data_IF_913995558025
#
_entry.id   IF_913995558025
#
_cell.length_a   1.000
_cell.length_b   1.000
_cell.length_c   1.000
_cell.angle_alpha   90.00
_cell.angle_beta   90.00
_cell.angle_gamma   90.00
#
_symmetry.space_group_name_H-M   'P 1'
#
loop_
_entity.id
_entity.type
_entity.pdbx_description
1 polymer ?
#
# COMPACT_ATOMS: atom_id res chain seq x y z
N UNK A 1 -4.45 20.65 -6.11
CA UNK A 1 -3.83 19.74 -4.85
C UNK A 1 -2.82 18.83 -5.09
N UNK A 2 -1.59 18.25 -5.67
CA UNK A 2 -1.18 17.12 -6.28
C UNK A 2 -0.98 16.39 -4.80
N UNK A 3 -1.20 15.19 -4.30
CA UNK A 3 -0.49 14.22 -3.54
C UNK A 3 0.14 13.39 -4.21
N UNK A 4 0.98 12.45 -3.51
CA UNK A 4 1.69 11.11 -3.13
C UNK A 4 1.87 10.83 -2.00
N UNK A 5 0.64 9.57 -1.26
CA UNK A 5 1.01 9.28 -0.10
C UNK A 5 1.49 8.26 -0.06
N UNK A 6 2.09 7.56 -0.62
CA UNK A 6 2.54 5.63 -0.27
C UNK A 6 4.22 5.83 -0.79
N UNK A 7 4.70 5.99 -0.03
CA UNK A 7 6.54 6.13 -1.00
C UNK A 7 7.35 5.23 0.87
N UNK A 8 8.34 4.41 -0.24
CA UNK A 8 9.09 3.98 0.50
C UNK A 8 10.95 4.56 0.80
N UNK A 9 10.90 3.98 1.69
CA UNK A 9 13.10 4.36 1.91
C UNK A 9 13.61 3.75 2.48
N UNK A 10 15.20 3.56 2.09
CA UNK A 10 16.13 2.29 1.47
C UNK A 10 15.96 1.43 3.53
N UNK A 11 15.15 1.69 4.13
CA UNK A 11 14.94 1.10 5.31
C UNK A 11 14.11 -0.27 5.34
N UNK A 12 13.49 -0.44 4.66
CA UNK A 12 12.60 -1.84 3.91
C UNK A 12 13.53 -2.55 2.95
N UNK A 13 15.05 -2.11 2.98
CA UNK A 13 15.92 -2.90 2.56
C UNK A 13 15.59 -3.43 0.80
N UNK A 14 14.91 -2.72 0.10
CA UNK A 14 14.88 -2.77 -1.35
C UNK A 14 14.61 -1.24 -1.68
N UNK A 15 13.94 -0.47 -1.43
CA UNK A 15 14.28 0.55 -1.88
C UNK A 15 15.97 1.88 -1.80
N UNK A 16 15.65 2.55 -2.91
CA UNK A 16 16.97 3.22 -3.20
C UNK A 16 16.56 4.44 -3.22
N UNK A 17 17.72 5.41 -2.72
CA UNK A 17 18.12 6.91 -2.54
C UNK A 17 17.86 6.97 -1.15
N UNK A 18 18.15 8.91 -0.90
CA UNK A 18 18.11 9.35 0.24
C UNK A 18 16.27 10.00 0.16
N UNK A 19 15.86 10.44 1.68
CA UNK A 19 14.72 11.32 2.07
C UNK A 19 15.05 12.38 1.47
N UNK A 20 15.98 13.13 1.58
CA UNK A 20 16.38 14.47 1.00
C UNK A 20 16.19 14.18 -0.77
N UNK A 21 16.58 13.26 -2.01
CA UNK A 21 16.26 12.88 -3.05
C UNK A 21 15.23 12.82 -3.58
N UNK A 22 14.36 12.09 -2.37
CA UNK A 22 13.40 11.52 -2.83
C UNK A 22 12.06 13.49 -2.58
N UNK A 23 12.54 14.17 -1.60
CA UNK A 23 11.74 15.01 -1.14
C UNK A 23 12.00 16.19 -1.98
N UNK A 24 13.55 16.37 -2.82
CA UNK A 24 13.80 16.91 -3.89
C UNK A 24 12.62 16.76 -5.35
N UNK A 25 12.85 15.65 -5.31
CA UNK A 25 12.02 14.91 -6.54
C UNK A 25 10.83 15.21 -6.68
N UNK A 26 9.70 14.88 -5.64
CA UNK A 26 8.73 15.44 -5.04
C UNK A 26 8.29 16.91 -5.15
N UNK A 27 8.94 17.74 -5.31
CA UNK A 27 9.05 19.54 -5.40
C UNK A 27 9.25 19.82 -6.73
N UNK A 28 10.15 19.44 -7.29
CA UNK A 28 10.36 19.30 -9.12
C UNK A 28 9.10 19.04 -9.45
N UNK A 29 8.34 17.55 -8.94
CA UNK A 29 7.29 17.29 -9.89
C UNK A 29 5.91 18.50 -9.48
N UNK A 30 6.29 19.44 -8.41
CA UNK A 30 5.12 20.02 -7.85
C UNK A 30 3.78 19.13 -6.94
N UNK A 31 4.55 18.34 -6.15
CA UNK A 31 3.83 17.85 -5.31
C UNK A 31 3.68 18.90 -4.26
N UNK A 32 2.00 18.92 -3.65
CA UNK A 32 1.32 19.55 -2.62
C UNK A 32 2.29 18.82 -1.34
N UNK A 33 2.05 17.65 -1.06
CA UNK A 33 1.55 16.49 -0.10
C UNK A 33 2.50 15.25 -0.24
N UNK A 34 3.08 15.37 0.16
CA UNK A 34 4.39 14.07 0.19
C UNK A 34 3.89 13.47 1.49
N UNK A 35 4.00 11.72 1.50
CA UNK A 35 3.53 11.02 2.52
C UNK A 35 4.78 9.82 1.89
N UNK A 36 5.68 9.58 2.95
CA UNK A 36 6.93 8.17 3.72
C UNK A 36 5.59 7.27 4.30
N UNK A 37 5.56 6.34 3.98
CA UNK A 37 4.71 5.23 4.19
C UNK A 37 5.27 4.12 4.21
N UNK A 38 6.26 3.60 5.15
CA UNK A 38 7.74 2.82 4.70
C UNK A 38 6.90 1.47 5.47
N UNK A 39 7.44 0.29 4.78
CA UNK A 39 7.27 -1.28 5.27
C UNK A 39 7.28 -0.74 6.90
N UNK A 40 6.20 -1.10 7.36
CA UNK A 40 6.09 -1.42 8.40
C UNK A 40 6.71 -2.39 9.64
N UNK A 41 7.61 -2.61 10.78
CA UNK A 41 7.92 -3.70 11.40
C UNK A 41 6.91 -4.64 11.81
N UNK A 42 7.02 -5.55 11.25
CA UNK A 42 6.66 -6.82 11.79
C UNK A 42 7.96 -8.13 12.54
N UNK A 43 6.72 -9.28 12.91
CA UNK A 43 7.84 -10.12 13.29
C UNK A 43 7.76 -11.49 12.19
N UNK A 44 7.22 -10.91 10.73
CA UNK A 44 7.28 -11.86 9.91
C UNK A 44 8.16 -11.58 8.70
N UNK A 45 8.61 -11.86 7.72
CA UNK A 45 9.15 -11.26 6.27
C UNK A 45 10.03 -10.28 6.78
N UNK A 46 10.95 -10.23 7.73
CA UNK A 46 12.00 -9.69 7.81
C UNK A 46 12.63 -9.34 6.71
N UNK A 47 12.81 -9.68 6.04
CA UNK A 47 13.97 -9.12 4.64
C UNK A 47 13.42 -7.86 4.18
N UNK A 48 12.18 -7.60 3.61
CA UNK A 48 11.37 -6.83 2.82
C UNK A 48 11.36 -5.64 3.86
N UNK A 49 11.62 -5.41 5.23
CA UNK A 49 11.27 -4.12 5.83
C UNK A 49 11.85 -3.60 7.05
N UNK A 50 12.13 -2.70 7.51
CA UNK A 50 12.68 -2.21 8.59
C UNK A 50 12.03 -2.81 9.84
N UNK A 51 13.42 -3.06 10.63
CA UNK A 51 13.08 -3.61 11.91
C UNK A 51 12.95 -2.74 13.27
N UNK A 52 12.37 -3.46 14.32
CA UNK A 52 11.39 -2.29 15.36
C UNK A 52 12.55 -1.56 15.41
N UNK A 53 13.99 -2.06 15.72
CA UNK A 53 15.28 -0.91 16.28
C UNK A 53 15.31 0.23 15.38
N UNK A 54 15.02 -0.17 14.22
CA UNK A 54 14.76 0.94 12.36
C UNK A 54 13.90 2.07 12.88
N UNK A 55 13.01 1.82 13.78
CA UNK A 55 11.48 2.44 13.47
C UNK A 55 11.71 4.12 14.03
N UNK A 56 12.52 4.04 15.25
CA UNK A 56 13.32 5.16 15.88
C UNK A 56 13.69 6.16 14.71
N UNK A 57 14.45 5.53 13.92
CA UNK A 57 15.48 6.26 12.78
C UNK A 57 14.67 6.58 11.88
N UNK A 58 14.00 6.03 11.29
CA UNK A 58 12.76 6.09 10.39
C UNK A 58 12.21 7.57 10.53
N UNK A 59 11.01 7.68 11.46
CA UNK A 59 10.47 8.36 12.15
C UNK A 59 11.52 10.27 12.68
N UNK A 60 12.29 9.77 13.42
CA UNK A 60 13.76 11.00 12.79
C UNK A 60 13.88 11.61 11.92
N UNK A 61 14.08 10.75 10.68
CA UNK A 61 14.56 10.96 10.01
C UNK A 61 13.42 11.90 8.82
N UNK A 62 12.14 11.54 9.12
CA UNK A 62 10.71 11.44 8.30
C UNK A 62 10.73 13.35 8.91
N UNK A 63 10.73 13.11 10.48
CA UNK A 63 10.16 14.50 11.47
C UNK A 63 11.29 15.39 11.04
N UNK A 64 12.64 15.34 11.22
CA UNK A 64 13.32 16.38 10.83
C UNK A 64 13.37 16.68 9.13
N UNK A 65 13.05 16.33 8.17
CA UNK A 65 12.17 16.01 6.83
C UNK A 65 11.69 17.17 6.84
N UNK A 66 10.29 16.76 7.58
CA UNK A 66 9.22 17.35 8.14
C UNK A 66 9.56 19.25 8.08
N UNK A 67 10.31 19.46 9.22
CA UNK A 67 10.58 21.03 9.84
C UNK A 67 11.57 21.44 8.93
N UNK A 68 12.75 20.67 7.82
CA UNK A 68 13.36 21.26 7.09
C UNK A 68 12.94 21.67 5.83
N UNK A 69 11.65 21.08 5.42
CA UNK A 69 11.25 21.64 3.91
C UNK A 69 9.50 22.24 4.14
N UNK A 70 9.14 22.62 5.64
CA UNK A 70 7.89 22.93 5.80
C UNK A 70 7.63 24.06 5.13
N UNK A 71 8.46 24.88 4.53
CA UNK A 71 7.57 26.30 3.29
C UNK A 71 8.28 25.73 2.04
N UNK A 72 8.36 24.63 1.80
CA UNK A 72 8.62 24.14 0.59
C UNK A 72 6.95 22.79 -0.03
N UNK A 73 7.42 22.26 0.60
CA UNK A 73 6.22 20.87 0.56
C UNK A 73 5.82 20.25 2.31
N UNK A 74 4.37 19.93 1.98
CA UNK A 74 3.98 19.24 3.29
C UNK A 74 4.65 17.72 3.24
N UNK A 75 5.16 17.35 4.51
CA UNK A 75 5.61 16.16 4.45
C UNK A 75 4.52 15.51 5.19
N UNK A 76 4.38 14.10 5.00
CA UNK A 76 3.61 13.11 6.04
C UNK A 76 4.28 12.10 6.39
N UNK A 77 4.29 11.77 7.80
CA UNK A 77 5.07 10.23 8.20
C UNK A 77 3.62 9.36 8.28
N UNK A 78 4.13 7.78 7.80
CA UNK A 78 3.43 7.03 8.22
C UNK A 78 3.97 5.72 7.77
N UNK A 79 2.96 4.53 8.26
CA UNK A 79 3.65 3.56 7.78
C UNK A 79 2.74 2.42 6.76
N UNK A 80 3.27 1.77 5.96
CA UNK A 80 2.64 0.41 5.32
C UNK A 80 2.82 -0.42 6.42
N UNK A 81 1.44 -0.99 6.69
CA UNK A 81 1.35 -2.14 7.58
C UNK A 81 0.77 -3.43 6.97
N UNK A 82 1.57 -4.65 6.96
CA UNK A 82 0.95 -5.29 6.43
C UNK A 82 -0.21 -6.05 7.59
N UNK A 83 -1.40 -6.00 7.17
CA UNK A 83 -2.42 -6.96 7.46
C UNK A 83 -2.47 -8.47 7.57
N UNK A 84 -1.93 -8.74 9.00
CA UNK A 84 -1.30 -10.25 9.39
C UNK A 84 -1.68 -10.24 10.44
N UNK A 85 -3.06 -11.08 10.80
CA UNK A 85 -3.92 -11.39 11.60
C UNK A 85 -2.43 -12.41 12.77
N UNK A 86 -2.31 -11.41 14.12
CA UNK A 86 -1.39 -11.69 15.35
C UNK A 86 -0.16 -11.51 14.76
N UNK A 87 0.20 -10.80 13.41
CA UNK A 87 1.89 -10.53 13.65
C UNK A 87 1.71 -8.65 13.60
N UNK A 88 0.98 -8.28 13.83
CA UNK A 88 0.58 -6.72 13.87
C UNK A 88 1.13 -5.88 14.94
N UNK A 89 2.31 -5.18 15.19
CA UNK A 89 2.60 -4.73 16.47
C UNK A 89 1.71 -3.38 17.30
N UNK A 90 1.10 -3.88 18.41
CA UNK A 90 1.22 -2.17 18.80
C UNK A 90 2.31 -1.19 18.98
N UNK A 91 3.33 -1.34 19.00
CA UNK A 91 4.78 -0.28 18.67
C UNK A 91 3.87 0.57 17.30
N UNK A 92 4.11 0.09 16.64
CA UNK A 92 3.29 0.35 15.42
C UNK A 92 2.19 1.08 14.77
N UNK A 93 0.89 0.34 15.58
CA UNK A 93 -0.39 1.10 15.40
C UNK A 93 -0.73 2.31 16.23
N UNK A 94 0.19 1.68 17.40
CA UNK A 94 -0.33 2.99 18.39
C UNK A 94 1.10 4.49 17.82
N UNK A 95 1.96 4.40 17.49
CA UNK A 95 2.87 5.44 16.86
C UNK A 95 2.42 6.68 16.41
N UNK A 96 2.99 8.00 16.63
CA UNK A 96 2.57 9.22 16.34
C UNK A 96 3.14 9.51 15.06
N UNK A 97 2.10 9.03 14.29
CA UNK A 97 1.94 9.56 12.67
C UNK A 97 1.08 10.09 12.31
N UNK A 98 1.09 10.46 10.87
CA UNK A 98 -0.28 11.08 10.36
C UNK A 98 -1.11 10.59 9.64
N UNK A 99 -0.78 9.10 9.53
CA UNK A 99 -1.98 8.15 9.07
C UNK A 99 -0.94 7.16 8.91
N UNK A 100 -2.08 5.78 8.32
CA UNK A 100 -1.63 4.11 8.39
C UNK A 100 -2.29 3.70 7.19
N UNK A 101 -1.19 3.11 6.27
CA UNK A 101 -2.07 2.55 5.41
C UNK A 101 -2.05 0.71 5.16
N UNK A 102 -3.12 0.38 5.57
CA UNK A 102 -3.28 -1.17 5.76
C UNK A 102 -3.08 -1.74 4.36
N UNK A 103 -2.27 -2.68 3.93
CA UNK A 103 -2.11 -3.39 2.36
C UNK A 103 -2.23 -4.89 2.86
N UNK A 104 -2.22 -5.70 2.19
CA UNK A 104 -2.43 -7.16 2.04
C UNK A 104 -1.04 -7.67 0.78
N UNK A 105 -0.34 -8.79 1.77
CA UNK A 105 0.86 -9.16 0.81
C UNK A 105 0.90 -10.64 1.37
N UNK A 106 0.11 -11.08 2.07
CA UNK A 106 0.01 -12.09 2.46
C UNK A 106 -1.45 -12.85 2.42
N UNK A 107 -1.18 -14.01 1.62
CA UNK A 107 -2.46 -15.16 1.85
C UNK A 107 -2.53 -16.72 2.92
N UNK A 108 -3.43 -16.97 3.48
CA UNK A 108 -3.32 -18.10 3.96
C UNK A 108 -2.96 -19.34 3.07
N UNK A 109 -2.14 -20.37 3.32
CA UNK A 109 -2.00 -21.37 1.92
C UNK A 109 -1.42 -22.69 3.16
N UNK A 110 -2.75 -23.55 3.68
CA UNK A 110 -2.75 -24.50 4.34
C UNK A 110 -1.95 -24.28 6.08
N UNK A 111 -0.69 -24.25 6.20
CA UNK A 111 -0.41 -24.03 7.42
C UNK A 111 0.93 -23.22 7.90
N UNK A 112 1.34 -22.26 6.20
CA UNK A 112 1.92 -21.67 6.16
C UNK A 112 1.17 -20.12 5.51
N UNK A 113 1.73 -18.75 5.15
CA UNK A 113 1.05 -17.75 4.59
C UNK A 113 2.31 -17.64 3.53
N UNK A 114 1.55 -17.12 2.19
CA UNK A 114 2.18 -16.96 1.09
C UNK A 114 1.90 -15.56 0.67
N UNK A 115 3.17 -15.01 0.41
CA UNK A 115 3.06 -13.90 -0.14
C UNK A 115 3.08 -14.20 -1.70
N UNK A 116 2.01 -13.22 -2.09
CA UNK A 116 1.43 -13.50 -3.24
C UNK A 116 2.25 -12.68 -4.57
N UNK A 117 2.83 -11.49 -4.12
CA UNK A 117 3.21 -10.52 -4.90
C UNK A 117 5.00 -10.99 -5.15
N UNK A 118 5.39 -11.97 -4.42
CA UNK A 118 6.89 -12.42 -4.62
C UNK A 118 6.98 -13.38 -5.82
N UNK A 119 7.45 -12.92 -6.71
CA UNK A 119 7.86 -14.13 -8.13
C UNK A 119 8.20 -15.05 -7.48
N UNK A 120 8.89 -15.26 -6.65
CA UNK A 120 9.37 -16.87 -5.77
C UNK A 120 8.26 -17.52 -5.67
N UNK A 121 6.86 -17.47 -5.36
CA UNK A 121 5.91 -18.05 -5.04
C UNK A 121 4.82 -17.42 -6.07
N UNK A 122 5.10 -17.27 -7.49
CA UNK A 122 4.13 -17.54 -8.32
C UNK A 122 3.87 -18.67 -8.31
N UNK A 123 4.27 -20.02 -8.79
CA UNK A 123 3.57 -20.88 -9.06
C UNK A 123 2.34 -21.35 -7.98
N UNK A 124 2.18 -20.63 -6.71
CA UNK A 124 1.54 -21.03 -5.71
C UNK A 124 0.03 -20.72 -6.27
N UNK A 125 -0.21 -19.48 -7.46
CA UNK A 125 -1.40 -19.52 -8.33
C UNK A 125 -2.43 -20.62 -8.80
N UNK A 126 -1.41 -21.76 -9.02
CA UNK A 126 -1.98 -23.19 -9.47
C UNK A 126 -2.55 -23.97 -8.48
N UNK A 127 -2.00 -23.67 -7.05
CA UNK A 127 -2.67 -24.25 -5.69
C UNK A 127 -4.19 -24.52 -5.73
N UNK A 128 -4.50 -23.63 -5.48
CA UNK A 128 -6.13 -23.70 -6.10
C UNK A 128 -6.98 -22.82 -7.05
N UNK A 129 -8.49 -23.15 -7.27
CA UNK A 129 -9.34 -22.31 -8.22
C UNK A 129 -8.63 -20.63 -7.82
N UNK A 130 -9.01 -20.46 -9.34
CA UNK A 130 -8.62 -18.75 -9.24
C UNK A 130 -9.45 -18.00 -8.51
N UNK A 131 -10.23 -17.85 -8.86
CA UNK A 131 -11.96 -17.74 -8.14
C UNK A 131 -12.08 -17.39 -6.43
N UNK A 132 -11.22 -18.60 -6.08
CA UNK A 132 -11.15 -18.98 -4.79
C UNK A 132 -9.86 -17.85 -3.90
N UNK A 133 -8.59 -17.63 -4.56
CA UNK A 133 -7.80 -17.08 -4.36
C UNK A 133 -8.20 -15.60 -4.30
N UNK A 134 -8.92 -15.03 -5.20
CA UNK A 134 -9.42 -13.73 -5.26
C UNK A 134 -10.30 -13.37 -3.96
N UNK A 135 -11.24 -14.50 -3.81
CA UNK A 135 -12.29 -14.20 -3.13
C UNK A 135 -11.78 -14.49 -1.54
N UNK A 136 -10.76 -15.06 -0.96
CA UNK A 136 -9.70 -15.02 0.20
C UNK A 136 -9.28 -14.04 0.44
N UNK A 137 -8.37 -13.22 -1.25
CA UNK A 137 -7.58 -11.91 -0.86
C UNK A 137 -8.82 -10.31 -0.24
N UNK A 138 -10.12 -10.36 -1.08
CA UNK A 138 -10.92 -9.74 -0.69
C UNK A 138 -11.67 -9.97 0.51
N UNK A 139 -11.88 -11.05 1.24
CA UNK A 139 -12.23 -11.69 2.17
C UNK A 139 -11.10 -10.96 3.34
N UNK A 140 -9.69 -10.80 3.20
CA UNK A 140 -8.45 -10.63 3.98
C UNK A 140 -8.48 -9.24 4.03
N UNK A 141 -9.06 -8.22 2.71
CA UNK A 141 -9.15 -6.68 3.12
C UNK A 141 -10.22 -6.38 3.78
N UNK A 142 -11.70 -6.82 3.79
CA UNK A 142 -12.58 -6.90 4.51
C UNK A 142 -12.77 -7.34 5.95
N UNK A 143 -12.04 -8.07 6.41
CA UNK A 143 -11.72 -8.43 7.79
C UNK A 143 -10.22 -7.15 7.92
N UNK A 144 -9.43 -6.61 7.43
CA UNK A 144 -8.46 -5.85 7.55
C UNK A 144 -9.73 -4.33 7.95
N UNK A 145 -10.36 -3.94 7.18
CA UNK A 145 -11.00 -2.31 7.13
C UNK A 145 -11.96 -2.63 8.22
N UNK A 146 -12.42 -4.21 8.70
CA UNK A 146 -13.36 -4.40 10.41
C UNK A 146 -12.60 -3.55 11.34
N UNK A 147 -10.96 -3.79 11.20
CA UNK A 147 -10.54 -3.49 12.47
C UNK A 147 -10.39 -2.21 12.37
N UNK A 148 -11.05 -1.18 12.13
CA UNK A 148 -10.63 0.27 11.75
C UNK A 148 -9.65 1.12 12.18
N UNK A 149 -8.45 0.34 11.97
CA UNK A 149 -6.85 0.75 12.06
C UNK A 149 -6.62 1.42 11.24
N UNK A 150 -6.61 1.35 10.72
CA UNK A 150 -5.78 2.18 9.24
C UNK A 150 -6.69 3.17 8.38
N UNK A 151 -6.46 4.03 8.00
CA UNK A 151 -6.65 5.22 7.28
C UNK A 151 -6.79 5.22 6.03
N UNK A 152 -6.26 4.32 4.84
CA UNK A 152 -6.12 4.12 3.50
C UNK A 152 -6.04 2.94 3.33
N UNK A 153 -6.46 2.18 2.71
CA UNK A 153 -6.45 1.11 1.92
C UNK A 153 -5.31 0.85 0.45
N UNK A 154 -4.45 0.19 1.11
CA UNK A 154 -3.12 0.15 -0.18
C UNK A 154 -3.86 -0.69 -1.12
N UNK A 155 -3.09 -0.48 -2.52
CA UNK A 155 -3.01 -1.06 -3.76
C UNK A 155 -4.14 -2.31 -4.06
N UNK A 156 -5.88 -2.11 -3.31
CA UNK A 156 -6.75 -2.57 -3.34
C UNK A 156 -6.64 -4.17 -4.04
N UNK A 157 -6.05 -4.15 -4.68
CA UNK A 157 -6.42 -5.46 -6.00
C UNK A 157 -5.20 -5.74 -6.61
N UNK A 158 -3.92 -6.14 -5.85
CA UNK A 158 -2.42 -6.05 -5.60
C UNK A 158 -2.71 -7.54 -6.53
N UNK A 159 -3.45 -8.62 -5.57
CA UNK A 159 -3.53 -9.71 -6.42
C UNK A 159 -3.21 -10.28 -7.67
N UNK A 160 -3.47 -9.15 -8.65
CA UNK A 160 -4.03 -9.13 -9.64
C UNK A 160 -2.06 -9.05 -11.02
N UNK A 161 -1.22 -9.05 -9.73
CA UNK A 161 0.23 -8.36 -10.25
C UNK A 161 0.71 -9.30 -11.53
N UNK A 162 0.38 -10.71 -11.42
CA UNK A 162 1.09 -11.47 -12.02
C UNK A 162 0.41 -11.36 -13.19
N UNK A 163 -1.30 -11.46 -13.29
CA UNK A 163 -1.96 -11.51 -14.43
C UNK A 163 -3.10 -12.35 -14.49
N UNK A 164 -3.04 -13.27 -13.46
CA UNK A 164 -3.62 -14.31 -12.50
C UNK A 164 -5.05 -13.58 -12.47
N UNK A 165 -5.75 -13.55 -13.24
CA UNK A 165 -7.41 -12.92 -13.03
C UNK A 165 -8.41 -13.86 -12.83
N UNK A 166 -9.19 -13.37 -12.12
CA UNK A 166 -10.55 -14.19 -12.14
C UNK A 166 -10.74 -14.51 -12.97
N UNK A 167 -11.99 -15.47 -12.84
CA UNK A 167 -13.26 -15.24 -14.08
C UNK A 167 -14.60 -15.39 -13.79
N UNK A 168 -14.55 -15.06 -12.78
CA UNK A 168 -15.86 -14.48 -12.59
C UNK A 168 -15.21 -12.98 -12.23
N UNK A 169 -17.10 -11.73 -12.63
CA UNK A 169 -16.72 -10.77 -12.28
C UNK A 169 -15.87 -10.30 -10.92
N UNK A 170 -15.30 -9.24 -11.43
CA UNK A 170 -14.21 -8.69 -9.82
C UNK A 170 -15.40 -7.90 -9.44
N UNK A 171 -16.01 -7.27 -9.86
CA UNK A 171 -17.00 -6.58 -8.56
C UNK A 171 -18.01 -7.16 -7.89
N UNK A 172 -18.31 -8.34 -8.30
CA UNK A 172 -18.78 -9.22 -7.42
C UNK A 172 -18.28 -9.75 -6.29
N UNK A 173 -17.11 -10.09 -6.75
CA UNK A 173 -15.99 -10.88 -5.45
C UNK A 173 -15.84 -9.52 -4.61
N UNK A 174 -15.59 -8.13 -5.25
CA UNK A 174 -14.71 -7.34 -4.68
C UNK A 174 -16.13 -6.42 -3.67
N UNK A 175 -17.39 -6.50 -3.83
CA UNK A 175 -18.21 -5.62 -3.21
C UNK A 175 -18.18 -5.31 -1.76
N UNK A 176 -18.51 -6.77 -1.01
CA UNK A 176 -18.07 -6.77 0.55
C UNK A 176 -17.45 -6.04 0.88
N UNK A 177 -15.90 -6.34 0.19
CA UNK A 177 -14.68 -5.31 0.91
C UNK A 177 -14.99 -4.14 1.07
N UNK A 178 -15.08 -3.48 -0.50
CA UNK A 178 -15.74 -1.98 -0.81
C UNK A 178 -16.70 -1.47 0.09
N UNK A 179 -17.86 -2.34 0.36
CA UNK A 179 -18.91 -2.18 1.39
C UNK A 179 -18.25 -1.46 2.90
N UNK A 180 -17.49 -2.73 3.26
CA UNK A 180 -16.63 -2.06 4.72
C UNK A 180 -15.68 -1.41 4.54
N UNK A 181 -14.65 -0.76 3.49
CA UNK A 181 -14.04 -0.10 3.61
C UNK A 181 -15.07 1.42 3.69
N UNK A 182 -16.32 1.70 2.69
CA UNK A 182 -17.02 2.75 3.13
C UNK A 182 -17.29 2.54 4.08
N UNK A 183 -17.51 1.74 5.29
CA UNK A 183 -18.43 1.69 6.16
C UNK A 183 -17.37 2.14 7.59
N UNK A 184 -16.09 2.32 7.12
CA UNK A 184 -14.94 2.20 7.98
C UNK A 184 -14.76 3.42 7.83
N UNK A 185 -15.12 3.88 6.93
CA UNK A 185 -14.85 5.50 6.44
C UNK A 185 -13.24 5.63 5.95
N UNK A 186 -12.39 4.23 5.51
CA UNK A 186 -11.22 4.32 4.62
C UNK A 186 -11.00 5.10 3.41
N UNK A 187 -9.79 5.57 2.95
CA UNK A 187 -9.55 6.38 1.74
C UNK A 187 -9.02 5.05 0.94
N UNK A 188 -9.66 5.05 -0.42
CA UNK A 188 -8.93 3.87 -1.03
C UNK A 188 -7.58 4.74 -2.26
N UNK A 189 -6.62 4.27 -2.27
CA UNK A 189 -5.37 4.34 -2.94
C UNK A 189 -5.65 4.35 -4.56
N UNK A 190 -5.61 5.44 -4.98
CA UNK A 190 -5.14 4.64 -6.97
C UNK A 190 -3.71 4.77 -6.31
N UNK A 191 -2.89 3.55 -6.85
CA UNK A 191 -1.49 2.81 -6.87
C UNK A 191 -0.65 3.26 -8.10
N UNK A 192 0.03 3.74 -8.72
CA UNK A 192 0.35 3.92 -10.03
C UNK A 192 1.66 2.40 -10.31
N UNK A 193 2.13 1.83 -9.04
CA UNK A 193 3.44 0.79 -9.61
C UNK A 193 2.61 -0.37 -9.97
N UNK A 194 1.68 -0.74 -10.23
CA UNK A 194 1.08 -1.24 -11.41
C UNK A 194 1.51 -1.52 -12.45
N UNK A 195 1.63 -0.34 -12.69
CA UNK A 195 2.48 0.30 -14.20
C UNK A 195 3.76 -0.39 -14.50
N UNK A 196 4.16 -0.67 -13.42
CA UNK A 196 5.87 -0.82 -13.25
C UNK A 196 5.66 -2.61 -12.96
N UNK A 197 4.56 -3.41 -12.89
CA UNK A 197 4.43 -4.60 -12.74
C UNK A 197 3.90 -5.48 -13.78
N UNK A 198 4.02 -6.85 -14.09
CA UNK A 198 3.49 -7.14 -15.15
C UNK A 198 2.06 -7.38 -15.88
N UNK A 199 1.72 -6.61 -14.45
CA UNK A 199 -0.04 -6.31 -14.66
C UNK A 199 -0.44 -5.41 -15.98
N UNK A 200 0.61 -3.85 -15.62
CA UNK A 200 1.06 -2.74 -16.74
C UNK A 200 -0.49 -2.24 -16.37
N UNK A 201 -1.60 -2.14 -15.40
CA UNK A 201 -2.09 -0.77 -15.06
C UNK A 201 -2.05 -0.45 -13.44
N UNK A 202 -2.96 0.47 -12.74
CA UNK A 202 -3.05 1.20 -11.81
C UNK A 202 -3.31 -0.15 -10.73
N UNK A 203 -3.59 0.23 -9.33
CA UNK A 203 -4.32 -0.68 -8.55
C UNK A 203 -4.93 1.11 -8.13
N UNK A 204 -6.71 0.05 -7.53
CA UNK A 204 -7.02 -0.46 -8.47
C UNK A 204 -7.37 -0.32 -9.70
N UNK A 205 -8.13 -1.62 -10.20
CA UNK A 205 -8.56 -1.63 -11.88
C UNK A 205 -9.67 -0.33 -12.00
N UNK A 206 -9.72 -0.32 -13.01
CA UNK A 206 -11.13 0.72 -13.24
C UNK A 206 -12.74 0.09 -13.14
N UNK A 207 -12.45 -1.10 -13.35
CA UNK A 207 -14.26 -0.96 -12.74
C UNK A 207 -14.23 -1.31 -11.11
N UNK A 208 -13.13 -1.23 -10.60
CA UNK A 208 -13.16 -0.94 -9.40
C UNK A 208 -13.24 -0.06 -8.60
N UNK A 209 -12.63 0.81 -9.84
CA UNK A 209 -12.62 2.24 -9.01
C UNK A 209 -14.34 2.97 -9.65
N UNK A 210 -14.84 2.45 -10.63
CA UNK A 210 -16.13 3.22 -11.10
C UNK A 210 -17.08 2.61 -9.66
N UNK A 211 -17.01 1.09 -9.10
CA UNK A 211 -17.85 0.97 -8.41
C UNK A 211 -17.23 1.84 -6.90
N UNK A 212 -16.04 1.93 -6.44
CA UNK A 212 -15.90 3.17 -5.32
C UNK A 212 -16.35 4.31 -5.02
N UNK A 213 -16.54 4.81 -6.51
CA UNK A 213 -16.96 6.02 -7.12
C UNK A 213 -18.44 6.44 -6.58
N UNK A 214 -19.06 5.26 -7.40
CA UNK A 214 -20.67 5.12 -6.94
C UNK A 214 -21.04 4.69 -5.84
N UNK A 215 -20.53 3.81 -4.56
CA UNK A 215 -20.70 3.96 -3.15
C UNK A 215 -19.92 5.09 -2.40
N UNK A 216 -19.56 6.16 -3.35
CA UNK A 216 -19.03 7.27 -2.44
C UNK A 216 -18.20 6.94 -1.87
N UNK A 217 -17.27 6.26 -1.78
CA UNK A 217 -15.78 6.05 -1.30
C UNK A 217 -14.70 7.31 -1.73
N UNK A 218 -14.04 8.14 -0.60
CA UNK A 218 -12.89 8.93 -0.58
C UNK A 218 -11.31 8.01 -0.73
N UNK A 219 -10.77 9.11 -2.28
CA UNK A 219 -9.43 8.14 -3.10
C UNK A 219 -8.45 9.03 -2.84
N UNK A 220 -7.37 8.91 -2.59
CA UNK A 220 -5.75 9.63 -3.13
C UNK A 220 -5.14 8.80 -4.04
N UNK A 221 -3.79 9.47 -4.04
CA UNK A 221 -2.88 8.93 -5.17
C UNK A 221 -1.58 8.67 -4.32
N UNK A 222 -1.05 7.22 -5.25
CA UNK A 222 0.38 7.39 -4.59
C UNK A 222 0.96 6.71 -5.86
N UNK A 223 2.16 6.85 -5.37
CA UNK A 223 3.26 6.01 -6.74
C UNK A 223 3.65 4.77 -6.21
N UNK A 224 3.77 4.75 -4.70
CA UNK A 224 4.78 3.28 -3.97
C UNK A 224 5.79 3.79 -4.45
N UNK A 225 6.52 4.25 -4.25
CA UNK A 225 7.91 5.08 -4.95
C UNK A 225 8.77 3.82 -4.26
N UNK A 226 10.08 3.05 -4.78
CA UNK A 226 10.87 2.30 -4.09
C UNK A 226 12.38 2.69 -4.91
N UNK A 227 12.65 3.93 -5.86
CA UNK A 227 13.56 4.60 -6.02
C UNK A 227 12.79 6.22 -6.49
N UNK A 228 13.62 7.13 -6.57
CA UNK A 228 13.96 8.43 -6.61
C UNK A 228 12.67 8.70 -8.43
N UNK A 229 12.93 7.92 -9.12
CA UNK A 229 12.39 7.80 -10.51
C UNK A 229 10.92 7.30 -10.78
N UNK A 230 10.73 6.83 -9.67
CA UNK A 230 9.52 6.04 -9.41
C UNK A 230 8.17 7.41 -8.80
N UNK A 231 8.46 8.15 -8.52
CA UNK A 231 7.91 9.10 -7.36
C UNK A 231 7.07 10.21 -8.74
N UNK A 232 5.81 9.92 -8.20
CA UNK A 232 5.36 10.57 -9.08
C UNK A 232 4.79 9.89 -10.27
N UNK A 233 5.21 8.32 -10.71
CA UNK A 233 5.44 7.58 -12.09
C UNK A 233 3.70 7.40 -12.54
N UNK A 234 3.67 8.04 -13.69
CA UNK A 234 1.96 8.15 -14.54
C UNK A 234 1.20 8.87 -13.77
N UNK A 235 1.53 9.78 -13.03
CA UNK A 235 0.20 10.51 -11.93
C UNK A 235 -0.99 11.39 -13.15
N UNK A 236 -0.49 11.49 -14.41
CA UNK A 236 -1.34 12.09 -15.32
C UNK A 236 -2.27 10.96 -16.39
N UNK A 237 -1.63 9.80 -15.79
CA UNK A 237 -2.71 8.48 -16.60
C UNK A 237 -3.61 7.96 -15.38
N UNK A 238 -3.54 7.91 -14.24
CA UNK A 238 -4.03 8.00 -12.82
C UNK A 238 -5.64 8.43 -12.54
#
# INVERSE_FOLDING_TARGET
>A
MRVDLHNHTLLCNHATGTVNEYIQRAIELGIDEYGFACHAPMNYDLKYRMSIDQKTIYEKWINEAKEYYKNKIKILLAYEVDYLDGYILDEVINSKVDYLIGSVHFLKNKNDMWGFDNPEFIGLYQSKDIDTIWSEYFATIKDMAKTSLFDIVGHFDLIKVFKFLPKKDIRIIAKDALSEIKKSNMVLEINTSGFRKPIGESYPSIPLLEMAYEMGIDITFSSDAHSVEHIGFKYDEA
#
